data_IF_484577845068
#
_entry.id   IF_484577845068
#
_cell.length_a   1.000
_cell.length_b   1.000
_cell.length_c   1.000
_cell.angle_alpha   90.00
_cell.angle_beta   90.00
_cell.angle_gamma   90.00
#
_symmetry.space_group_name_H-M   'P 1'
#
loop_
_entity.id
_entity.type
_entity.pdbx_description
1 polymer ?
#
# COMPACT_ATOMS: atom_id res chain seq x y z
N UNK A 1 -0.40 -14.72 11.93
CA UNK A 1 -0.95 -14.28 10.82
C UNK A 1 0.01 -13.49 10.17
N UNK A 2 0.38 -14.00 8.54
CA UNK A 2 1.17 -12.92 8.18
C UNK A 2 0.36 -11.37 7.11
N UNK A 3 0.77 -10.14 7.68
CA UNK A 3 0.26 -9.52 7.42
C UNK A 3 0.47 -9.17 5.83
N UNK A 4 0.12 -7.81 5.19
CA UNK A 4 -0.11 -7.57 4.01
C UNK A 4 1.38 -6.85 3.86
N UNK A 5 3.04 -6.65 3.27
CA UNK A 5 4.03 -5.98 3.50
C UNK A 5 5.00 -6.23 2.40
N UNK A 6 5.03 -5.19 1.66
CA UNK A 6 5.78 -5.17 0.73
C UNK A 6 6.98 -6.08 -0.12
N UNK A 7 8.03 -5.75 0.80
CA UNK A 7 8.81 -7.15 0.92
C UNK A 7 8.72 -8.22 0.84
N UNK A 8 7.88 -8.87 1.70
CA UNK A 8 7.14 -10.27 1.64
C UNK A 8 6.32 -10.67 0.47
N UNK A 9 5.26 -9.60 -0.08
CA UNK A 9 4.88 -9.52 -1.22
C UNK A 9 5.92 -10.03 -2.34
N UNK A 10 7.15 -9.46 -2.49
CA UNK A 10 8.10 -9.61 -3.71
C UNK A 10 8.44 -11.22 -3.31
N UNK A 11 8.52 -11.71 -2.34
CA UNK A 11 9.24 -12.92 -1.79
C UNK A 11 8.46 -13.98 -2.57
N UNK A 12 7.14 -13.95 -2.71
CA UNK A 12 5.80 -15.01 -3.04
C UNK A 12 5.77 -14.35 -4.26
N UNK A 13 6.63 -13.39 -5.29
CA UNK A 13 6.91 -13.87 -6.85
C UNK A 13 7.70 -14.32 -7.41
N UNK A 14 7.69 -14.84 -8.66
CA UNK A 14 8.77 -15.68 -9.06
C UNK A 14 9.91 -14.76 -9.66
N UNK A 15 10.00 -13.24 -9.90
CA UNK A 15 10.65 -12.49 -10.38
C UNK A 15 10.71 -11.31 -9.49
N UNK A 16 11.71 -10.84 -9.34
CA UNK A 16 11.63 -9.08 -8.12
C UNK A 16 12.29 -8.60 -8.85
N UNK A 17 11.93 -7.40 -9.65
CA UNK A 17 12.92 -6.30 -9.72
C UNK A 17 13.40 -5.34 -8.99
N UNK A 18 14.87 -5.56 -8.18
CA UNK A 18 15.24 -4.90 -7.10
C UNK A 18 15.96 -5.44 -6.63
N UNK A 19 16.75 -5.13 -5.34
CA UNK A 19 17.22 -5.67 -4.15
C UNK A 19 16.52 -5.87 -3.30
N UNK A 20 16.06 -7.26 -2.93
CA UNK A 20 15.16 -7.91 -1.75
C UNK A 20 16.24 -7.46 -0.09
N UNK A 21 17.21 -7.19 -0.44
CA UNK A 21 18.48 -7.53 1.03
C UNK A 21 17.58 -6.24 2.03
N UNK A 22 17.11 -5.64 2.12
CA UNK A 22 15.75 -4.94 3.20
C UNK A 22 16.65 -3.97 4.16
N UNK A 23 17.60 -3.07 2.85
CA UNK A 23 18.27 -1.85 3.24
C UNK A 23 18.27 -0.85 2.81
N UNK A 24 17.05 -0.10 3.30
CA UNK A 24 16.64 1.37 2.36
C UNK A 24 17.75 2.22 1.86
N UNK A 25 18.94 2.03 2.64
CA UNK A 25 20.37 2.82 2.23
C UNK A 25 20.61 2.01 0.86
N UNK A 26 21.16 0.83 0.86
CA UNK A 26 21.07 -0.34 -0.23
C UNK A 26 20.26 -0.21 -1.49
N UNK A 27 18.82 0.00 -0.89
CA UNK A 27 17.49 -0.18 -1.77
C UNK A 27 17.67 0.50 -2.95
N UNK A 28 17.70 1.91 -2.91
CA UNK A 28 18.09 3.00 -3.76
C UNK A 28 19.45 3.10 -4.04
N UNK A 29 20.59 2.41 -3.91
CA UNK A 29 21.53 2.10 -4.47
C UNK A 29 21.41 0.92 -5.23
N UNK A 30 21.11 -0.30 -4.63
CA UNK A 30 20.95 -1.50 -5.63
C UNK A 30 20.10 -1.79 -6.77
N UNK A 31 18.87 -0.64 -6.71
CA UNK A 31 18.12 -0.81 -7.85
C UNK A 31 18.53 0.46 -9.03
N UNK A 32 19.10 1.18 -8.18
CA UNK A 32 20.55 1.78 -9.21
C UNK A 32 21.36 1.05 -10.07
N UNK A 33 21.83 0.00 -9.74
CA UNK A 33 22.85 -1.12 -10.03
C UNK A 33 22.18 -2.15 -11.45
N UNK A 34 20.87 -2.28 -11.28
CA UNK A 34 20.32 -3.64 -12.37
C UNK A 34 19.56 -2.43 -13.11
N UNK A 35 20.26 -0.68 -13.99
CA UNK A 35 19.67 -0.11 -15.23
C UNK A 35 19.31 -1.17 -16.53
N UNK A 36 19.89 -2.23 -16.44
CA UNK A 36 19.37 -3.54 -17.60
C UNK A 36 17.89 -4.12 -16.94
N UNK A 37 17.07 -4.01 -17.37
CA UNK A 37 16.15 -4.61 -16.69
C UNK A 37 15.88 -6.17 -17.75
N UNK A 38 16.49 -5.97 -18.84
CA UNK A 38 16.80 -7.41 -19.18
C UNK A 38 18.27 -8.11 -18.71
N UNK A 39 18.24 -8.48 -17.95
CA UNK A 39 19.84 -9.21 -17.57
C UNK A 39 19.21 -10.54 -17.67
N UNK A 40 20.84 -11.27 -17.12
CA UNK A 40 20.76 -12.63 -17.19
C UNK A 40 19.80 -13.82 -16.67
N UNK A 41 19.58 -12.81 -15.08
CA UNK A 41 19.27 -13.83 -14.50
C UNK A 41 17.51 -13.45 -14.69
N UNK A 42 16.76 -12.38 -14.69
CA UNK A 42 15.56 -12.63 -15.25
C UNK A 42 15.43 -13.39 -16.68
N UNK A 43 15.90 -13.11 -17.65
CA UNK A 43 15.57 -14.21 -18.85
C UNK A 43 15.89 -15.68 -18.55
N UNK A 44 17.00 -16.70 -17.53
CA UNK A 44 17.43 -17.35 -16.83
C UNK A 44 15.94 -17.95 -16.34
N UNK A 45 15.06 -17.01 -15.24
CA UNK A 45 14.00 -17.28 -14.64
C UNK A 45 12.86 -17.54 -15.25
N UNK A 46 12.94 -16.48 -16.33
CA UNK A 46 11.87 -16.78 -17.42
C UNK A 46 11.17 -17.76 -18.86
N UNK A 47 12.98 -18.15 -18.57
CA UNK A 47 13.12 -19.55 -19.19
C UNK A 47 13.37 -20.96 -18.41
N UNK A 48 13.02 -20.76 -17.08
CA UNK A 48 13.03 -22.23 -16.20
C UNK A 48 11.18 -21.93 -16.03
N UNK A 49 10.94 -20.90 -15.75
CA UNK A 49 9.24 -20.75 -15.54
C UNK A 49 8.74 -21.59 -17.17
N UNK A 50 9.02 -20.69 -17.80
CA UNK A 50 8.36 -21.33 -19.49
C UNK A 50 8.06 -22.69 -19.71
N UNK A 51 9.45 -23.36 -19.29
CA UNK A 51 9.23 -25.01 -18.95
C UNK A 51 7.71 -25.81 -18.45
N UNK A 52 7.48 -24.83 -17.30
CA UNK A 52 6.19 -25.45 -16.53
C UNK A 52 4.76 -24.86 -16.75
N UNK A 53 4.77 -23.37 -17.07
CA UNK A 53 3.89 -22.64 -17.26
C UNK A 53 4.07 -21.77 -18.59
N UNK A 54 2.58 -21.12 -18.54
CA UNK A 54 2.36 -19.72 -19.69
C UNK A 54 2.77 -18.82 -19.10
N UNK A 55 2.79 -18.36 -17.63
CA UNK A 55 2.61 -17.40 -17.03
C UNK A 55 3.88 -16.79 -15.94
N UNK A 56 3.49 -15.92 -15.51
CA UNK A 56 4.97 -15.74 -14.91
C UNK A 56 4.61 -14.38 -13.40
N UNK A 57 4.80 -14.39 -12.42
CA UNK A 57 4.27 -13.27 -11.37
C UNK A 57 5.85 -12.33 -11.30
N UNK A 58 5.63 -10.87 -11.46
CA UNK A 58 6.72 -10.01 -11.54
C UNK A 58 6.40 -9.17 -10.35
N UNK A 59 7.08 -8.76 -9.06
CA UNK A 59 7.24 -7.97 -8.54
C UNK A 59 8.15 -6.46 -8.86
N UNK A 60 7.84 -5.33 -9.03
CA UNK A 60 8.37 -4.11 -9.20
C UNK A 60 7.85 -3.10 -8.46
N UNK A 61 8.74 -1.98 -8.09
CA UNK A 61 8.05 -0.80 -7.65
C UNK A 61 7.07 0.47 -8.40
N UNK A 62 6.56 1.28 -8.47
CA UNK A 62 5.57 1.63 -8.91
C UNK A 62 6.59 2.67 -9.68
N UNK A 63 7.83 3.16 -9.63
CA UNK A 63 8.65 4.67 -10.51
C UNK A 63 8.93 3.31 -11.99
N UNK A 64 9.17 1.99 -12.11
CA UNK A 64 9.84 1.22 -12.89
C UNK A 64 9.25 0.58 -13.81
N UNK A 65 7.63 0.52 -13.08
CA UNK A 65 6.73 -0.13 -14.08
C UNK A 65 6.47 0.10 -15.84
N UNK A 66 6.10 1.74 -15.45
CA UNK A 66 6.31 2.41 -17.15
C UNK A 66 6.72 3.50 -17.39
N UNK A 67 7.27 4.18 -18.34
CA UNK A 67 7.39 5.62 -18.49
C UNK A 67 6.40 6.80 -18.31
N UNK A 68 7.20 7.67 -17.78
CA UNK A 68 6.31 8.51 -17.75
C UNK A 68 6.36 9.72 -17.44
N UNK A 69 5.62 10.90 -17.46
CA UNK A 69 6.37 12.20 -16.74
C UNK A 69 5.38 12.31 -15.54
N UNK A 70 6.29 12.33 -14.19
CA UNK A 70 6.07 12.74 -12.88
C UNK A 70 6.32 14.25 -12.71
N UNK A 71 5.15 14.66 -12.76
CA UNK A 71 4.95 16.07 -12.20
C UNK A 71 4.63 16.70 -11.22
N UNK A 72 4.87 15.52 -9.50
CA UNK A 72 4.84 16.11 -8.62
C UNK A 72 6.17 15.33 -7.97
N UNK A 73 7.51 15.77 -8.36
CA UNK A 73 8.77 15.25 -8.29
C UNK A 73 9.54 16.56 -7.25
N UNK A 74 9.76 16.16 -5.93
CA UNK A 74 10.84 17.14 -4.98
C UNK A 74 11.75 17.62 -6.15
N UNK A 75 11.98 18.80 -6.32
CA UNK A 75 13.51 19.49 -7.23
C UNK A 75 14.37 18.45 -6.60
N UNK A 76 14.97 18.15 -5.42
CA UNK A 76 16.09 17.39 -4.88
C UNK A 76 16.14 16.06 -5.67
N UNK A 77 15.00 15.55 -5.80
CA UNK A 77 14.82 14.00 -6.61
C UNK A 77 14.77 14.12 -7.86
N UNK A 78 14.59 15.29 -8.42
CA UNK A 78 14.40 15.37 -9.87
C UNK A 78 14.90 14.26 -10.94
N UNK A 79 16.05 14.22 -10.33
CA UNK A 79 17.15 14.19 -11.24
C UNK A 79 17.28 12.66 -11.57
N UNK A 80 17.28 12.32 -10.53
CA UNK A 80 17.42 10.80 -9.60
C UNK A 80 16.14 9.87 -10.36
N UNK A 81 14.91 10.62 -10.00
CA UNK A 81 13.42 9.95 -10.73
C UNK A 81 13.75 10.13 -12.41
N UNK A 82 14.61 11.29 -13.03
CA UNK A 82 14.30 10.64 -14.68
C UNK A 82 15.35 10.13 -14.70
N UNK A 83 16.43 9.84 -14.23
CA UNK A 83 17.27 8.31 -14.83
C UNK A 83 16.87 7.35 -14.06
N UNK A 84 16.17 7.02 -13.35
CA UNK A 84 15.11 5.88 -13.11
C UNK A 84 14.78 5.65 -14.35
N UNK A 85 13.79 6.44 -14.96
CA UNK A 85 12.78 6.45 -15.75
C UNK A 85 13.22 6.22 -17.03
N UNK A 86 14.39 6.93 -17.46
CA UNK A 86 15.14 6.48 -18.58
C UNK A 86 15.49 4.80 -18.89
N UNK A 87 15.67 4.40 -17.77
CA UNK A 87 16.75 2.77 -18.14
C UNK A 87 15.11 1.86 -17.97
N UNK A 88 14.05 2.47 -17.41
CA UNK A 88 13.22 1.64 -16.71
C UNK A 88 11.18 1.26 -17.12
N UNK A 89 10.96 0.27 -18.00
CA UNK A 89 10.00 0.12 -18.31
C UNK A 89 9.35 -1.46 -18.47
N UNK A 90 9.04 -1.88 -17.53
CA UNK A 90 8.83 -3.37 -17.37
C UNK A 90 7.87 -3.47 -18.06
N UNK A 91 6.41 -2.83 -18.30
CA UNK A 91 5.31 -3.57 -19.07
C UNK A 91 5.99 -2.80 -20.53
N UNK A 92 6.93 -2.19 -20.90
CA UNK A 92 7.44 -2.70 -22.12
C UNK A 92 8.04 -4.12 -22.26
N UNK A 93 9.01 -4.56 -21.41
CA UNK A 93 9.99 -5.56 -20.95
C UNK A 93 9.08 -6.52 -21.57
N UNK A 94 7.84 -7.15 -20.73
CA UNK A 94 7.34 -7.63 -20.52
C UNK A 94 6.53 -8.06 -22.17
N UNK A 95 5.77 -7.07 -23.12
CA UNK A 95 5.29 -6.83 -24.27
C UNK A 95 6.67 -7.60 -25.33
N UNK A 96 7.85 -7.53 -25.03
CA UNK A 96 8.59 -8.71 -25.97
C UNK A 96 8.47 -9.84 -26.07
N UNK A 97 8.09 -10.66 -24.86
CA UNK A 97 8.00 -11.83 -24.62
C UNK A 97 6.22 -12.65 -25.06
N UNK A 98 5.89 -12.19 -26.24
CA UNK A 98 4.65 -12.80 -26.22
C UNK A 98 3.89 -13.91 -26.41
N UNK A 99 4.84 -15.13 -26.21
CA UNK A 99 4.77 -16.58 -25.75
C UNK A 99 4.09 -16.71 -24.12
N UNK A 100 4.60 -15.46 -23.28
CA UNK A 100 4.43 -15.40 -21.81
C UNK A 100 3.45 -14.44 -21.15
N UNK A 101 2.89 -14.80 -20.35
CA UNK A 101 1.62 -14.11 -19.55
C UNK A 101 2.41 -13.32 -18.09
N UNK A 102 2.38 -12.11 -18.13
CA UNK A 102 2.60 -11.49 -17.01
C UNK A 102 1.09 -11.28 -15.62
N UNK A 103 1.60 -11.26 -14.38
CA UNK A 103 0.86 -10.77 -13.56
C UNK A 103 2.03 -9.88 -12.61
N UNK A 104 1.27 -8.61 -12.17
CA UNK A 104 2.81 -7.88 -11.96
C UNK A 104 1.76 -7.32 -10.51
N UNK A 105 3.23 -7.66 -9.35
CA UNK A 105 2.67 -6.85 -8.10
C UNK A 105 3.54 -5.46 -7.95
N UNK A 106 2.85 -4.18 -7.42
CA UNK A 106 3.66 -3.14 -7.03
C UNK A 106 3.88 -2.55 -5.77
N UNK A 107 4.59 -2.43 -5.12
CA UNK A 107 4.32 -1.67 -3.55
C UNK A 107 5.48 -0.93 -3.57
N UNK A 108 5.73 -0.34 -2.15
CA UNK A 108 7.23 -0.10 -1.47
C UNK A 108 7.21 1.59 -2.19
N UNK A 109 6.34 2.30 -3.04
CA UNK A 109 6.59 3.43 -3.86
C UNK A 109 5.33 4.68 -3.07
N UNK A 110 5.30 5.64 -2.89
CA UNK A 110 4.26 6.54 -2.88
C UNK A 110 4.00 6.95 -4.19
N UNK A 111 4.63 6.75 -5.42
CA UNK A 111 4.06 7.43 -6.49
C UNK A 111 2.95 6.74 -7.11
N UNK A 112 2.12 7.45 -7.22
CA UNK A 112 0.98 6.99 -7.51
C UNK A 112 1.11 6.73 -9.64
N UNK A 113 0.07 5.56 -9.61
CA UNK A 113 0.34 4.45 -10.95
C UNK A 113 -0.84 5.73 -11.51
N UNK A 114 -0.73 6.34 -12.64
CA UNK A 114 -1.72 7.26 -13.35
C UNK A 114 -2.00 6.93 -14.67
N UNK A 115 -2.81 7.44 -15.24
CA UNK A 115 -3.33 7.18 -16.82
C UNK A 115 -2.44 7.27 -17.85
N UNK A 116 -1.88 7.73 -17.93
CA UNK A 116 -0.08 7.25 -18.70
C UNK A 116 -0.03 5.81 -19.03
N UNK A 117 -0.32 4.84 -17.87
CA UNK A 117 -0.33 3.57 -18.05
C UNK A 117 -0.50 3.30 -19.37
N UNK A 118 0.12 2.00 -19.72
CA UNK A 118 -0.31 1.60 -21.06
C UNK A 118 0.34 -0.45 -20.51
N UNK A 119 -0.45 -0.98 -20.41
CA UNK A 119 -0.84 -2.71 -20.14
C UNK A 119 -1.04 -3.09 -21.29
N UNK A 120 -0.11 -3.92 -21.92
CA UNK A 120 0.26 -4.81 -22.51
C UNK A 120 -0.53 -5.96 -23.23
N UNK A 121 -0.81 -6.69 -23.54
CA UNK A 121 -2.08 -7.78 -24.06
C UNK A 121 -1.72 -9.10 -23.43
N UNK A 122 -0.23 -9.11 -23.62
CA UNK A 122 0.27 -10.30 -22.76
C UNK A 122 0.91 -9.96 -21.00
N UNK A 123 0.10 -8.78 -20.58
CA UNK A 123 0.04 -8.50 -18.93
C UNK A 123 -1.55 -9.07 -18.35
N UNK A 124 -1.55 -9.79 -17.69
CA UNK A 124 -3.12 -10.03 -17.30
C UNK A 124 -3.71 -9.13 -16.31
N UNK A 125 -2.39 -8.51 -15.13
CA UNK A 125 -3.16 -7.80 -14.24
C UNK A 125 -1.74 -7.07 -13.63
N UNK A 126 -1.95 -5.60 -13.50
CA UNK A 126 -0.93 -5.10 -12.52
C UNK A 126 -1.94 -5.20 -11.32
N UNK A 127 -1.23 -5.13 -10.05
CA UNK A 127 -1.87 -5.38 -8.63
C UNK A 127 -1.38 -4.45 -8.13
N UNK A 128 -1.55 -2.95 -8.35
CA UNK A 128 -0.73 -1.52 -7.87
C UNK A 128 -1.02 -0.90 -6.28
N UNK A 129 -0.26 -0.82 -5.49
CA UNK A 129 -0.36 0.38 -4.63
C UNK A 129 -0.68 1.85 -5.35
N UNK A 130 -1.83 2.71 -4.81
CA UNK A 130 -1.51 3.80 -5.75
C UNK A 130 -2.36 3.97 -7.06
N UNK A 131 -2.99 2.83 -7.42
CA UNK A 131 -3.57 2.89 -8.66
C UNK A 131 -4.80 3.42 -8.92
N UNK A 132 -4.13 4.98 -9.21
CA UNK A 132 -5.57 5.79 -9.38
C UNK A 132 -6.03 5.87 -10.72
N UNK A 133 -5.87 4.87 -12.05
CA UNK A 133 -5.60 4.76 -13.20
C UNK A 133 -6.13 3.52 -13.15
N UNK A 134 -6.77 2.55 -11.95
CA UNK A 134 -7.80 1.86 -12.26
C UNK A 134 -9.25 2.16 -12.93
N UNK A 135 -9.47 3.04 -13.18
CA UNK A 135 -10.42 4.05 -13.86
C UNK A 135 -10.44 3.76 -15.56
N UNK A 136 -8.86 3.58 -16.04
CA UNK A 136 -8.62 4.06 -17.04
C UNK A 136 -8.06 2.51 -17.81
N UNK A 137 -7.87 1.51 -16.85
CA UNK A 137 -7.58 -0.21 -17.48
C UNK A 137 -8.30 -0.97 -16.45
N UNK A 138 -8.75 -1.98 -17.38
CA UNK A 138 -9.44 -3.26 -16.35
C UNK A 138 -8.15 -3.95 -15.77
N UNK A 139 -7.10 -3.63 -16.04
CA UNK A 139 -6.01 -4.49 -16.10
C UNK A 139 -5.53 -3.97 -14.65
N UNK A 140 -5.30 -2.39 -14.38
CA UNK A 140 -4.74 -1.82 -13.39
C UNK A 140 -6.09 -2.19 -11.79
N UNK A 141 -5.44 -2.85 -10.80
CA UNK A 141 -5.90 -3.28 -9.79
C UNK A 141 -5.46 -2.87 -8.45
N UNK A 142 -6.52 -1.54 -7.69
CA UNK A 142 -5.78 -0.92 -6.45
C UNK A 142 -5.16 -2.53 -5.40
N UNK A 143 -3.97 -2.26 -5.15
CA UNK A 143 -3.73 -3.28 -4.24
C UNK A 143 -3.03 -2.94 -2.81
N UNK A 144 -3.50 -3.33 -1.78
CA UNK A 144 -2.94 -2.24 -0.55
C UNK A 144 -1.56 -2.45 -0.67
N UNK A 145 -1.25 -1.18 0.37
CA UNK A 145 0.08 -0.71 1.26
C UNK A 145 0.57 -1.83 2.10
N UNK A 146 -0.55 -2.00 2.97
CA UNK A 146 -0.01 -2.71 3.90
C UNK A 146 0.83 -2.19 5.12
N UNK A 147 1.04 -3.41 6.19
CA UNK A 147 1.96 -2.33 7.09
C UNK A 147 3.43 -1.78 6.84
N UNK A 148 3.97 -0.64 7.78
CA UNK A 148 5.58 -0.52 7.20
C UNK A 148 6.85 -1.37 7.46
N UNK A 149 7.18 -2.00 6.82
CA UNK A 149 8.23 -2.85 7.22
C UNK A 149 9.53 -1.67 7.42
N UNK A 150 9.77 -1.13 8.35
CA UNK A 150 11.43 -0.09 8.44
C UNK A 150 12.40 -1.16 8.02
N UNK A 151 13.46 -0.66 7.15
CA UNK A 151 14.39 -1.27 6.82
C UNK A 151 15.94 -1.48 7.80
N UNK A 152 15.76 -1.12 9.07
CA UNK A 152 16.63 -1.26 9.80
C UNK A 152 15.76 -2.70 10.66
N UNK A 153 17.13 -3.28 10.60
CA UNK A 153 17.00 -4.98 11.10
C UNK A 153 16.55 -5.22 12.09
N UNK A 154 16.83 -4.07 13.05
CA UNK A 154 16.12 -3.84 14.52
C UNK A 154 14.71 -3.28 14.47
N UNK A 155 13.98 -2.96 13.35
CA UNK A 155 12.41 -2.24 13.44
C UNK A 155 11.41 -3.71 13.33
N UNK A 156 10.84 -4.30 14.38
CA UNK A 156 10.42 -4.88 14.64
C UNK A 156 8.65 -4.80 14.49
N UNK A 157 8.12 -3.78 13.89
CA UNK A 157 6.71 -2.78 14.04
C UNK A 157 6.02 -3.59 13.44
N UNK A 158 6.33 -4.66 12.44
CA UNK A 158 5.35 -5.97 12.25
C UNK A 158 4.81 -7.28 13.23
N UNK A 159 5.97 -7.13 14.36
CA UNK A 159 5.59 -7.91 15.09
C UNK A 159 5.14 -7.12 16.71
N UNK A 160 5.56 -6.04 16.18
CA UNK A 160 4.33 -5.16 17.28
C UNK A 160 3.00 -5.06 17.25
N UNK A 161 2.74 -4.97 16.09
CA UNK A 161 1.46 -5.05 15.48
C UNK A 161 0.78 -6.12 15.86
N UNK A 162 1.44 -7.24 15.57
CA UNK A 162 0.55 -8.90 15.81
C UNK A 162 0.68 -9.09 17.10
N UNK A 163 1.38 -8.95 18.14
CA UNK A 163 1.14 -8.38 19.27
C UNK A 163 0.26 -8.10 20.08
N UNK A 164 0.11 -6.59 19.66
CA UNK A 164 -1.16 -5.77 19.77
C UNK A 164 -2.42 -6.56 19.36
N UNK A 165 -2.49 -6.70 18.32
CA UNK A 165 -3.50 -7.22 17.65
C UNK A 165 -4.37 -8.64 18.73
N UNK A 166 -3.31 -9.24 19.37
CA UNK A 166 -4.02 -10.04 20.34
C UNK A 166 -4.33 -9.55 21.48
N UNK A 167 -3.69 -8.59 21.97
CA UNK A 167 -4.34 -7.89 23.29
C UNK A 167 -5.32 -6.48 23.06
N UNK A 168 -5.76 -6.30 21.79
CA UNK A 168 -6.51 -5.17 21.97
C UNK A 168 -7.62 -5.17 22.90
N UNK A 169 -7.98 -3.77 22.79
CA UNK A 169 -9.14 -3.25 24.01
C UNK A 169 -10.06 -3.75 23.58
N UNK A 170 -11.17 -4.31 23.92
CA UNK A 170 -12.65 -5.04 23.28
C UNK A 170 -13.21 -3.81 23.69
N UNK A 171 -13.36 -2.86 24.42
CA UNK A 171 -14.18 -1.88 24.82
C UNK A 171 -13.31 -0.70 24.85
N UNK A 172 -12.73 0.32 23.85
CA UNK A 172 -12.19 1.61 23.96
C UNK A 172 -13.34 2.35 24.52
N UNK A 173 -12.43 2.93 25.61
CA UNK A 173 -13.05 4.85 25.77
C UNK A 173 -13.32 5.17 25.52
N UNK A 174 -12.61 6.08 24.29
CA UNK A 174 -12.56 7.56 23.42
C UNK A 174 -12.97 7.10 22.16
N UNK A 175 -13.48 8.12 21.51
CA UNK A 175 -14.08 8.37 20.13
C UNK A 175 -13.15 8.32 19.04
N UNK A 176 -12.24 9.32 18.73
CA UNK A 176 -11.13 9.64 17.79
C UNK A 176 -9.67 9.65 18.18
N UNK A 177 -9.36 9.57 17.50
CA UNK A 177 -7.73 9.58 17.95
C UNK A 177 -6.98 10.20 17.14
N UNK A 178 -5.96 10.88 16.99
CA UNK A 178 -5.21 12.71 15.92
C UNK A 178 -4.27 12.46 16.20
N UNK A 179 -3.38 11.48 15.50
CA UNK A 179 -2.13 11.40 15.56
C UNK A 179 -1.19 11.44 14.01
N UNK A 180 -0.54 12.17 13.77
CA UNK A 180 0.00 12.62 12.17
C UNK A 180 1.23 13.77 12.43
N UNK A 181 2.03 13.20 10.98
CA UNK A 181 3.06 14.38 10.83
C UNK A 181 2.51 15.26 9.74
N UNK A 182 2.44 16.02 10.34
CA UNK A 182 2.24 17.64 9.24
C UNK A 182 2.63 17.48 8.07
N UNK A 183 4.22 17.30 8.23
CA UNK A 183 5.24 17.76 7.28
C UNK A 183 4.85 16.94 6.13
N UNK A 184 4.24 15.61 5.68
CA UNK A 184 4.28 14.82 5.27
C UNK A 184 2.94 15.14 3.69
N UNK A 185 2.02 15.50 4.08
CA UNK A 185 1.36 16.58 3.18
C UNK A 185 0.57 17.72 3.47
N UNK A 186 0.17 18.77 2.84
CA UNK A 186 -0.80 20.10 3.10
C UNK A 186 -2.13 19.53 3.43
N UNK A 187 -2.76 18.23 3.21
CA UNK A 187 -4.28 18.37 3.80
C UNK A 187 -3.97 17.92 5.06
N UNK A 188 -2.95 17.78 5.96
CA UNK A 188 -2.31 17.49 7.45
C UNK A 188 -2.11 18.77 8.46
N UNK A 189 -2.29 19.69 7.50
CA UNK A 189 -1.68 21.30 8.41
C UNK A 189 -3.01 21.63 8.67
N UNK A 190 -3.20 21.70 10.04
CA UNK A 190 -4.21 22.26 10.97
C UNK A 190 -4.99 21.53 11.28
N UNK A 191 -4.96 20.32 11.26
CA UNK A 191 -6.29 19.05 11.79
C UNK A 191 -6.04 18.74 12.98
N UNK A 192 -4.65 19.02 13.51
CA UNK A 192 -5.00 18.77 14.98
C UNK A 192 -5.47 19.26 15.89
N UNK A 193 -5.29 20.96 15.19
CA UNK A 193 -5.95 22.16 16.13
C UNK A 193 -7.37 22.21 16.10
N UNK A 194 -8.33 21.68 15.11
CA UNK A 194 -9.47 21.61 14.11
C UNK A 194 -9.95 20.67 15.11
N UNK A 195 -9.46 19.48 15.67
CA UNK A 195 -9.98 18.15 16.60
C UNK A 195 -9.54 18.30 18.14
N UNK A 196 -8.69 19.21 18.84
CA UNK A 196 -8.00 19.71 19.78
C UNK A 196 -9.14 19.34 20.83
N UNK A 197 -10.49 20.38 20.77
CA UNK A 197 -11.39 20.40 21.70
C UNK A 197 -12.16 19.29 22.30
N UNK A 198 -12.16 18.02 21.21
CA UNK A 198 -13.25 16.98 21.90
C UNK A 198 -12.38 15.78 21.39
N UNK A 199 -11.61 15.77 20.81
CA UNK A 199 -10.77 14.43 20.32
C UNK A 199 -9.10 14.37 21.12
N UNK A 200 -8.91 12.79 21.33
CA UNK A 200 -7.64 12.61 21.97
C UNK A 200 -6.32 13.44 20.61
N UNK A 201 -5.68 14.47 20.84
CA UNK A 201 -4.82 14.89 19.79
C UNK A 201 -3.28 14.63 20.37
N UNK A 202 -2.37 14.33 19.71
CA UNK A 202 -1.11 14.04 20.07
C UNK A 202 -0.17 14.56 19.05
N UNK A 203 0.61 15.93 20.14
CA UNK A 203 1.21 16.79 18.92
C UNK A 203 2.72 16.47 18.56
N UNK A 204 3.78 15.24 19.98
CA UNK A 204 4.57 15.11 19.96
C UNK A 204 4.78 13.93 18.98
N UNK A 205 5.86 13.14 18.32
CA UNK A 205 5.53 12.07 17.84
C UNK A 205 5.86 10.91 18.78
N UNK A 206 4.94 9.84 19.24
CA UNK A 206 4.85 8.84 20.15
C UNK A 206 5.90 7.60 19.11
N UNK A 207 6.56 7.39 20.25
CA UNK A 207 6.93 5.47 19.83
C UNK A 207 6.00 4.53 19.15
N UNK A 208 6.13 3.76 18.54
CA UNK A 208 5.29 3.00 17.73
C UNK A 208 4.11 2.42 18.80
N UNK A 209 4.76 1.87 19.71
CA UNK A 209 3.97 0.79 20.66
C UNK A 209 3.22 1.99 21.61
N UNK A 210 3.83 3.00 21.57
CA UNK A 210 2.43 4.01 22.36
C UNK A 210 1.59 4.28 21.10
N UNK A 211 1.75 4.70 19.83
CA UNK A 211 0.76 5.05 18.99
C UNK A 211 -0.39 3.55 18.97
N UNK A 212 0.10 2.02 18.96
CA UNK A 212 -0.52 1.02 18.68
C UNK A 212 -1.30 1.25 20.51
N UNK A 213 -1.03 1.13 21.30
CA UNK A 213 -1.79 1.68 22.51
C UNK A 213 -2.59 2.04 22.63
N UNK A 214 -2.64 3.55 22.40
CA UNK A 214 -3.37 4.59 22.19
C UNK A 214 -4.65 4.37 21.39
N UNK A 215 -3.93 4.31 19.46
CA UNK A 215 -5.17 3.32 18.92
C UNK A 215 -5.85 2.38 19.32
N UNK A 216 -5.53 2.05 20.03
CA UNK A 216 -6.63 0.32 20.57
C UNK A 216 -7.53 0.75 21.56
N UNK A 217 -7.47 2.55 22.54
CA UNK A 217 -8.28 2.64 23.18
C UNK A 217 -9.17 3.69 22.69
N UNK A 218 -9.15 3.94 21.15
CA UNK A 218 -10.03 4.95 19.78
C UNK A 218 -10.82 3.89 19.20
N UNK A 219 -12.34 4.19 19.36
CA UNK A 219 -13.00 3.68 17.94
C UNK A 219 -12.66 3.91 16.62
N UNK A 220 -12.41 5.20 16.61
CA UNK A 220 -12.23 5.86 15.28
C UNK A 220 -10.78 6.77 15.34
N UNK A 221 -10.08 6.31 14.40
CA UNK A 221 -8.47 6.94 14.05
C UNK A 221 -8.86 8.11 12.70
N UNK A 222 -8.29 9.35 13.18
CA UNK A 222 -8.33 9.95 11.82
C UNK A 222 -6.76 9.43 11.06
N UNK A 223 -6.91 9.39 9.72
CA UNK A 223 -5.93 8.70 8.89
C UNK A 223 -6.14 9.80 7.49
N UNK A 224 -5.30 10.40 7.65
CA UNK A 224 -5.03 11.88 6.39
C UNK A 224 -4.01 11.37 5.73
N UNK A 225 -4.11 11.53 4.20
CA UNK A 225 -3.03 11.06 3.32
C UNK A 225 -1.84 11.17 3.82
N UNK A 226 -0.67 10.80 3.28
CA UNK A 226 0.52 11.04 3.89
C UNK A 226 1.46 11.49 2.41
N UNK A 227 2.13 11.10 1.76
CA UNK A 227 2.94 11.26 0.62
C UNK A 227 2.03 10.19 -0.57
N UNK A 228 2.25 8.93 -0.38
CA UNK A 228 1.00 8.19 -1.01
C UNK A 228 -0.80 8.37 -0.14
N UNK A 229 -1.43 8.34 -1.44
CA UNK A 229 -3.00 8.22 -1.39
C UNK A 229 -3.27 7.12 -0.80
N UNK A 230 -3.31 6.12 -0.34
CA UNK A 230 -3.32 4.99 0.72
C UNK A 230 -1.88 5.07 1.88
N UNK A 231 -1.97 4.54 3.16
CA UNK A 231 -0.82 5.09 3.76
C UNK A 231 -0.47 3.70 4.82
N UNK A 232 0.39 3.59 5.27
CA UNK A 232 0.37 1.86 6.34
C UNK A 232 -0.61 2.36 7.54
N UNK A 233 -0.81 3.42 7.74
CA UNK A 233 -1.85 3.32 9.50
C UNK A 233 -3.46 3.44 8.77
N UNK A 234 -3.90 3.32 7.14
CA UNK A 234 -5.26 2.84 7.04
C UNK A 234 -5.22 1.30 7.47
N UNK A 235 -3.94 0.59 7.67
CA UNK A 235 -4.34 -0.95 7.70
C UNK A 235 -3.52 -1.35 9.05
N UNK A 236 -2.77 -0.30 9.72
CA UNK A 236 -2.37 -0.37 10.93
C UNK A 236 -4.20 -0.22 11.79
N UNK A 237 -4.62 0.39 11.72
CA UNK A 237 -6.12 0.84 11.96
C UNK A 237 -6.97 -0.31 12.23
N UNK A 238 -7.30 -1.34 10.52
CA UNK A 238 -7.64 -2.12 10.08
C UNK A 238 -7.14 -3.38 10.74
N UNK A 239 -6.27 -3.69 11.10
CA UNK A 239 -5.74 -4.74 11.93
C UNK A 239 -6.15 -4.87 13.35
N UNK A 240 -5.90 -3.16 13.90
CA UNK A 240 -6.34 -3.43 15.59
C UNK A 240 -7.97 -3.00 15.71
N UNK A 241 -8.50 -3.80 14.60
CA UNK A 241 -9.99 -3.95 14.27
C UNK A 241 -10.81 -2.43 15.15
N UNK A 242 -10.08 -1.35 14.53
CA UNK A 242 -10.33 0.18 14.41
C UNK A 242 -11.17 0.77 12.59
N UNK A 243 -11.80 1.96 13.01
CA UNK A 243 -12.36 2.39 11.75
C UNK A 243 -11.31 3.34 11.65
N UNK A 244 -10.93 3.44 10.35
CA UNK A 244 -9.83 4.90 9.87
C UNK A 244 -11.33 5.97 9.17
N UNK A 245 -10.46 7.14 9.51
CA UNK A 245 -11.34 7.87 9.24
C UNK A 245 -10.97 8.75 8.22
N UNK A 246 -11.22 8.93 7.01
CA UNK A 246 -10.11 9.26 5.51
C UNK A 246 -11.07 10.49 4.75
N UNK A 247 -10.53 11.45 4.14
CA UNK A 247 -11.30 11.96 2.81
C UNK A 247 -11.43 10.78 2.20
N UNK A 248 -12.55 11.29 1.68
CA UNK A 248 -12.70 10.55 0.07
C UNK A 248 -11.84 11.15 -1.20
N UNK A 249 -11.69 9.64 -1.32
CA UNK A 249 -10.91 9.52 -2.96
C UNK A 249 -11.68 8.58 -3.86
N UNK A 250 -11.88 8.33 -4.83
CA UNK A 250 -11.85 7.36 -5.63
C UNK A 250 -11.59 6.16 -5.99
N UNK A 251 -9.98 6.13 -5.52
CA UNK A 251 -9.14 5.09 -5.31
C UNK A 251 -9.44 4.09 -4.10
N UNK A 252 -9.32 5.31 -2.95
CA UNK A 252 -9.66 4.46 -1.41
C UNK A 252 -11.22 4.03 -1.12
N UNK A 253 -12.13 4.32 -1.99
CA UNK A 253 -13.35 3.88 -2.20
C UNK A 253 -13.27 2.18 -2.58
N UNK A 254 -12.63 2.57 -3.86
CA UNK A 254 -12.55 0.74 -4.56
C UNK A 254 -12.21 -0.01 -3.19
N UNK A 255 -10.57 0.81 -3.25
CA UNK A 255 -9.75 -0.56 -2.02
C UNK A 255 -10.19 -0.87 -1.05
N UNK A 256 -11.39 0.09 -0.01
CA UNK A 256 -11.23 -0.14 0.97
C UNK A 256 -13.13 -0.40 1.21
N UNK A 257 -13.93 -1.23 -0.05
CA UNK A 257 -15.36 -1.00 -0.46
C UNK A 257 -15.64 -2.17 0.56
N UNK A 258 -15.03 -3.20 0.50
CA UNK A 258 -15.28 -4.20 1.95
C UNK A 258 -14.99 -3.92 2.99
N UNK A 259 -14.89 -2.89 3.47
CA UNK A 259 -14.01 -2.73 4.98
C UNK A 259 -14.34 -1.49 5.91
N UNK A 260 -14.69 -1.41 7.24
CA UNK A 260 -15.27 -0.48 7.96
C UNK A 260 -14.62 0.84 7.58
N UNK A 261 -14.69 1.45 6.94
CA UNK A 261 -14.17 2.86 6.92
C UNK A 261 -15.28 3.64 6.72
N UNK A 262 -14.65 4.86 7.52
CA UNK A 262 -15.60 6.14 7.69
C UNK A 262 -15.04 7.61 6.46
N UNK A 263 -15.43 7.50 5.44
CA UNK A 263 -15.04 8.30 4.86
C UNK A 263 -15.63 9.46 4.50
N UNK A 264 -15.31 10.70 4.27
CA UNK A 264 -15.61 12.27 4.62
C UNK A 264 -15.43 12.62 3.54
N UNK A 265 -15.82 13.68 3.27
CA UNK A 265 -15.80 14.73 1.63
C UNK A 265 -14.14 15.84 2.39
N UNK A 266 -15.32 16.38 3.49
CA UNK A 266 -14.01 17.24 4.24
C UNK A 266 -13.72 17.18 5.65
N UNK A 267 -12.55 17.27 6.16
CA UNK A 267 -11.94 16.78 7.53
C UNK A 267 -13.06 17.80 8.55
N UNK A 268 -13.84 18.88 8.07
CA UNK A 268 -14.50 19.53 8.43
C UNK A 268 -15.75 19.28 8.98
N UNK A 269 -16.10 18.46 8.16
CA UNK A 269 -17.56 17.67 8.54
C UNK A 269 -17.09 16.07 9.91
N UNK A 270 -16.44 15.97 9.94
CA UNK A 270 -15.86 15.35 11.39
C UNK A 270 -16.42 15.65 12.58
N UNK A 271 -17.54 15.21 13.46
CA UNK A 271 -17.85 15.71 14.57
C UNK A 271 -18.39 14.62 15.90
N UNK A 272 -18.68 14.88 16.57
CA UNK A 272 -18.95 13.67 17.68
C UNK A 272 -20.05 13.00 17.48
N UNK A 273 -21.70 13.64 16.99
CA UNK A 273 -22.41 13.40 16.21
C UNK A 273 -22.57 12.24 15.30
N UNK A 274 -21.36 12.71 13.96
CA UNK A 274 -21.04 12.24 12.73
C UNK A 274 -20.61 10.54 13.19
N UNK A 275 -19.44 10.83 13.98
CA UNK A 275 -19.10 9.49 14.62
C UNK A 275 -20.20 8.75 15.23
N UNK A 276 -21.02 9.02 16.11
CA UNK A 276 -21.83 8.18 17.04
C UNK A 276 -23.13 7.65 16.03
N UNK A 277 -23.31 8.86 15.06
CA UNK A 277 -24.25 7.46 13.94
C UNK A 277 -23.37 6.88 13.17
N UNK A 278 -22.00 7.26 13.02
CA UNK A 278 -21.32 5.87 12.44
C UNK A 278 -20.77 4.69 13.39
N UNK A 279 -21.41 4.26 14.41
CA UNK A 279 -20.68 3.36 15.51
C UNK A 279 -21.02 2.36 14.92
N UNK A 280 -21.54 1.84 14.35
CA UNK A 280 -22.02 0.42 13.59
C UNK A 280 -20.94 0.28 12.78
N UNK A 281 -20.39 0.88 11.91
CA UNK A 281 -18.44 0.96 11.54
C UNK A 281 -17.32 0.23 12.77
N UNK A 282 -17.79 0.26 13.64
CA UNK A 282 -17.20 -0.15 14.60
C UNK A 282 -17.33 -1.71 15.24
N UNK A 283 -18.52 -1.57 15.06
CA UNK A 283 -19.22 -2.72 15.57
C UNK A 283 -18.68 -3.92 14.75
N UNK A 284 -19.12 -3.54 13.07
CA UNK A 284 -18.54 -4.06 11.94
C UNK A 284 -16.71 -4.80 11.77
N UNK A 285 -16.16 -3.63 12.06
CA UNK A 285 -14.62 -3.90 12.28
C UNK A 285 -14.48 -5.09 13.82
N UNK A 286 -15.29 -5.04 14.47
CA UNK A 286 -14.81 -5.84 15.43
C UNK A 286 -15.04 -7.60 15.70
N UNK A 287 -16.12 -7.66 14.54
CA UNK A 287 -16.19 -9.34 13.92
C UNK A 287 -15.79 -9.23 12.58
N UNK A 288 -14.80 -8.57 11.77
CA UNK A 288 -14.69 -8.58 10.26
C UNK A 288 -13.83 -9.55 10.41
N UNK A 289 -13.56 -10.16 9.23
CA UNK A 289 -12.42 -11.71 9.26
C UNK A 289 -10.58 -11.01 8.75
N UNK A 290 -10.12 -11.04 9.29
CA UNK A 290 -9.02 -10.24 8.63
C UNK A 290 -8.18 -11.55 7.70
N UNK A 291 -8.30 -12.45 7.58
CA UNK A 291 -8.01 -13.04 6.52
C UNK A 291 -7.66 -12.51 4.92
N UNK A 292 -8.57 -11.66 4.42
CA UNK A 292 -8.33 -11.35 3.53
C UNK A 292 -7.65 -10.27 3.12
N UNK A 293 -6.70 -9.55 4.42
CA UNK A 293 -5.81 -8.39 4.34
C UNK A 293 -4.76 -9.67 4.97
N UNK A 294 -4.57 -11.06 4.73
CA UNK A 294 -3.36 -11.73 4.97
C UNK A 294 -2.96 -11.67 3.47
N UNK A 295 -1.31 -11.48 3.56
CA UNK A 295 -0.52 -11.78 2.13
C UNK A 295 -0.44 -12.91 1.57
N UNK A 296 -0.40 -14.15 2.00
CA UNK A 296 -0.93 -15.32 1.50
C UNK A 296 -2.16 -15.26 0.55
N UNK A 297 -3.10 -15.15 0.94
CA UNK A 297 -4.69 -14.80 0.31
C UNK A 297 -4.93 -13.66 -0.54
N UNK A 298 -4.18 -12.82 -0.20
CA UNK A 298 -4.50 -11.69 -1.02
C UNK A 298 -3.41 -12.49 -2.56
N UNK A 299 -2.36 -13.06 -1.79
CA UNK A 299 -1.76 -13.05 -3.47
C UNK A 299 -2.38 -13.93 -4.08
N UNK A 300 -2.80 -15.10 -3.55
CA UNK A 300 -3.50 -16.32 -4.49
C UNK A 300 -4.91 -15.77 -5.04
N UNK A 301 -5.28 -14.80 -4.49
CA UNK A 301 -6.59 -14.21 -4.97
C UNK A 301 -6.34 -13.53 -6.67
N UNK A 302 -5.57 -12.86 -6.41
CA UNK A 302 -4.95 -12.25 -7.77
C UNK A 302 -4.34 -13.13 -8.48
N UNK A 303 -3.42 -14.00 -8.13
CA UNK A 303 -2.91 -14.95 -9.42
C UNK A 303 -3.68 -15.85 -9.80
N UNK A 304 -4.81 -16.70 -8.71
CA UNK A 304 -6.00 -17.74 -9.39
C UNK A 304 -6.76 -16.76 -9.83
N UNK A 305 -7.49 -15.69 -9.76
CA UNK A 305 -8.44 -14.78 -11.12
C UNK A 305 -7.51 -14.48 -12.15
N UNK A 306 -6.39 -13.99 -12.19
CA UNK A 306 -5.68 -14.23 -13.13
C UNK A 306 -5.22 -14.94 -14.40
N UNK A 307 -4.86 -16.12 -13.73
CA UNK A 307 -3.73 -16.87 -14.35
C UNK A 307 -4.65 -18.06 -14.19
N UNK A 308 -5.43 -18.19 -13.61
CA UNK A 308 -6.95 -19.71 -14.10
C UNK A 308 -7.97 -18.97 -14.36
N UNK A 309 -8.49 -18.18 -14.49
CA UNK A 309 -9.74 -17.78 -14.67
C UNK A 309 -11.05 -18.24 -13.65
N UNK A 310 -10.40 -17.93 -12.38
CA UNK A 310 -11.45 -18.18 -11.86
C UNK A 310 -11.88 -16.79 -10.62
N UNK A 311 -12.99 -16.06 -11.45
CA UNK A 311 -13.30 -15.33 -10.56
C UNK A 311 -14.67 -15.27 -10.23
#
# INVERSE_FOLDING_TARGET
MELIEGVALSELCDYSFGDQSGQWGSIYTSFMKDANLLNTEFVSKLFEVSKERNWMTLFVDNIRLYKRDIKEVKPEDKAYVDSLMETSDVLQLCNHFEGMKFIIFTNLEDTPIDDQIRVPDNVLCVSAVNAVAYTCSDKVIPAPYGVQRRMNPHDDRKEQLQRMMEHTFKTPTYSLYVNHNDSTHTDRIGLKDMFRSWATVEDDRVNYTNFLLNLSRHKFVLSPRGNAIDCHRNWEVLYMRRVPVMKRYPYLEKLFRDWPVLFVDKYTDITEDLLLENEHLFQEAQVMSLLPMTLPIFFDNIVNTYAFGHG
#
